data_IF_664273638338
#
_entry.id   IF_664273638338
#
_cell.length_a   1.000
_cell.length_b   1.000
_cell.length_c   1.000
_cell.angle_alpha   90.00
_cell.angle_beta   90.00
_cell.angle_gamma   90.00
#
_symmetry.space_group_name_H-M   'P 1'
#
loop_
_entity.id
_entity.type
_entity.pdbx_description
1 polymer ?
#
# COMPACT_ATOMS: atom_id res chain seq x y z
N UNK A 1 -26.80 -20.88 22.46
CA UNK A 1 -26.62 -20.28 23.60
C UNK A 1 -26.27 -18.94 22.19
N UNK A 2 -27.40 -17.58 22.35
CA UNK A 2 -26.56 -16.35 21.55
C UNK A 2 -26.02 -15.72 21.62
N UNK A 3 -24.94 -15.62 21.29
CA UNK A 3 -23.61 -15.01 21.33
C UNK A 3 -23.96 -13.34 21.89
N UNK A 4 -23.67 -12.70 22.73
CA UNK A 4 -24.00 -11.38 23.22
C UNK A 4 -23.37 -10.78 22.21
N UNK A 5 -23.98 -8.99 22.11
CA UNK A 5 -23.09 -8.30 21.48
C UNK A 5 -21.20 -8.04 22.13
N UNK A 6 -21.51 -8.23 23.77
CA UNK A 6 -19.92 -8.12 24.19
C UNK A 6 -19.35 -9.18 24.16
N UNK A 7 -19.91 -10.65 23.28
CA UNK A 7 -19.22 -11.88 23.24
C UNK A 7 -18.54 -11.87 21.77
N UNK A 8 -19.24 -10.88 20.97
CA UNK A 8 -18.91 -10.48 19.14
C UNK A 8 -17.59 -9.66 19.59
N UNK A 9 -18.03 -8.73 19.93
CA UNK A 9 -16.56 -7.83 20.43
C UNK A 9 -15.44 -8.48 21.08
N UNK A 10 -15.45 -9.28 22.19
CA UNK A 10 -14.57 -9.78 22.69
C UNK A 10 -13.69 -10.68 21.71
N UNK A 11 -14.63 -11.68 20.88
CA UNK A 11 -13.77 -12.17 19.45
C UNK A 11 -12.95 -11.52 19.04
N UNK A 12 -13.86 -10.23 18.38
CA UNK A 12 -12.68 -9.32 17.52
C UNK A 12 -11.96 -8.86 17.98
N UNK A 13 -11.67 -8.22 19.39
CA UNK A 13 -11.17 -7.84 20.33
C UNK A 13 -9.38 -8.73 20.41
N UNK A 14 -9.38 -9.74 20.40
CA UNK A 14 -8.84 -11.13 20.06
C UNK A 14 -7.97 -10.99 19.13
N UNK A 15 -8.70 -10.87 17.69
CA UNK A 15 -7.79 -11.12 16.69
C UNK A 15 -6.82 -9.83 16.93
N UNK A 16 -7.02 -8.52 17.32
CA UNK A 16 -6.42 -7.67 17.37
C UNK A 16 -5.49 -7.80 18.38
N UNK A 17 -5.21 -8.10 19.67
CA UNK A 17 -4.74 -8.56 20.53
C UNK A 17 -3.33 -9.68 19.77
N UNK A 18 -3.52 -10.16 18.77
CA UNK A 18 -2.44 -11.16 18.13
C UNK A 18 -2.03 -10.51 17.63
N UNK A 19 -2.03 -9.41 16.63
CA UNK A 19 -1.75 -8.90 15.61
C UNK A 19 -0.26 -7.80 15.86
N UNK A 20 0.00 -7.90 17.53
CA UNK A 20 0.94 -6.42 17.84
C UNK A 20 2.36 -6.14 17.40
N UNK A 21 2.72 -7.31 16.84
CA UNK A 21 4.25 -7.47 16.54
C UNK A 21 4.23 -6.90 14.60
N UNK A 22 3.36 -7.53 14.01
CA UNK A 22 3.36 -7.98 12.68
C UNK A 22 2.56 -6.75 11.62
N UNK A 23 1.30 -6.44 12.45
CA UNK A 23 0.77 -5.84 11.18
C UNK A 23 -1.06 -6.86 11.74
N UNK A 24 -2.34 -6.33 11.67
CA UNK A 24 -3.70 -6.78 11.03
C UNK A 24 -3.75 -6.98 9.80
N UNK A 25 -3.66 -8.20 9.44
CA UNK A 25 -4.01 -8.91 7.89
C UNK A 25 -5.49 -8.32 7.49
N UNK A 26 -5.52 -7.63 6.89
CA UNK A 26 -7.08 -6.98 6.26
C UNK A 26 -7.79 -7.88 5.93
N UNK A 27 -7.57 -8.83 5.17
CA UNK A 27 -8.20 -10.26 4.77
C UNK A 27 -8.58 -11.00 6.34
N UNK A 28 -7.59 -10.98 6.98
CA UNK A 28 -8.02 -12.24 8.17
C UNK A 28 -9.56 -11.15 9.28
N UNK A 29 -9.13 -10.17 8.65
CA UNK A 29 -10.24 -8.96 9.73
C UNK A 29 -11.32 -9.42 8.70
N UNK A 30 -11.19 -9.73 7.46
CA UNK A 30 -12.51 -9.26 6.72
C UNK A 30 -13.29 -10.50 7.48
N UNK A 31 -12.71 -12.27 7.24
CA UNK A 31 -12.94 -13.22 7.39
C UNK A 31 -13.60 -13.11 8.87
N UNK A 32 -12.80 -12.46 9.65
CA UNK A 32 -13.52 -12.13 11.30
C UNK A 32 -14.44 -12.02 11.49
N UNK A 33 -14.48 -10.50 10.60
CA UNK A 33 -16.39 -9.84 10.58
C UNK A 33 -17.25 -10.44 9.55
N UNK A 34 -16.97 -11.24 8.69
CA UNK A 34 -17.90 -11.99 8.03
C UNK A 34 -18.53 -13.54 8.95
N UNK A 35 -17.63 -14.17 9.80
CA UNK A 35 -17.92 -15.30 10.54
C UNK A 35 -18.79 -14.61 11.45
N UNK A 36 -18.64 -13.13 12.19
CA UNK A 36 -19.32 -12.91 13.81
C UNK A 36 -20.80 -12.21 12.77
N UNK A 37 -20.64 -11.50 11.72
CA UNK A 37 -21.90 -10.81 11.11
C UNK A 37 -22.31 -11.61 10.29
N UNK A 38 -22.51 -12.45 9.77
CA UNK A 38 -22.93 -13.40 9.17
C UNK A 38 -23.41 -13.11 7.50
N UNK A 39 -22.29 -12.29 7.16
CA UNK A 39 -22.02 -10.89 5.66
C UNK A 39 -20.74 -11.38 4.98
N UNK A 40 -20.88 -10.78 3.87
CA UNK A 40 -19.97 -10.82 3.12
C UNK A 40 -19.08 -9.64 2.85
N UNK A 41 -18.05 -9.27 3.14
CA UNK A 41 -17.10 -7.69 3.65
C UNK A 41 -15.93 -7.47 2.91
N UNK A 42 -16.32 -6.08 2.20
CA UNK A 42 -15.40 -5.87 1.63
C UNK A 42 -14.81 -4.39 2.48
N UNK A 43 -13.51 -4.12 1.77
CA UNK A 43 -12.13 -2.95 2.40
C UNK A 43 -11.76 -2.30 0.81
N UNK A 44 -11.81 -1.30 0.94
CA UNK A 44 -11.78 -0.40 -0.47
C UNK A 44 -10.67 0.31 -0.04
N UNK A 45 -9.74 1.37 -0.85
CA UNK A 45 -8.71 2.13 -0.68
C UNK A 45 -10.05 3.25 -1.94
N UNK A 46 -9.59 4.84 -1.55
CA UNK A 46 -10.35 5.85 -2.23
C UNK A 46 -10.05 5.71 -3.58
N UNK A 47 -9.59 5.03 -3.83
CA UNK A 47 -8.93 4.34 -5.44
C UNK A 47 -10.00 3.05 -5.78
N UNK A 48 -10.49 2.51 -5.25
CA UNK A 48 -11.44 1.58 -5.41
C UNK A 48 -10.67 0.05 -5.57
N UNK A 49 -9.31 -0.01 -4.85
CA UNK A 49 -8.75 -0.58 -4.72
C UNK A 49 -9.29 -1.92 -3.83
N UNK A 50 -9.07 -3.25 -3.79
CA UNK A 50 -9.53 -4.23 -2.41
C UNK A 50 -8.62 -4.30 -1.44
N UNK A 51 -8.33 -3.98 -0.75
CA UNK A 51 -7.59 -3.98 0.27
C UNK A 51 -7.86 -5.25 1.35
N UNK A 52 -9.22 -5.92 1.29
CA UNK A 52 -9.63 -6.56 1.70
C UNK A 52 -11.08 -7.54 1.55
N UNK A 53 -11.23 -8.51 1.38
CA UNK A 53 -12.35 -8.99 1.35
C UNK A 53 -12.68 -10.61 2.14
N UNK A 54 -13.83 -10.80 2.38
CA UNK A 54 -14.43 -12.36 2.67
C UNK A 54 -15.84 -12.01 2.48
N UNK A 55 -15.87 -13.38 1.60
CA UNK A 55 -17.52 -14.08 1.57
C UNK A 55 -18.19 -14.55 2.25
N UNK A 56 -19.71 -14.68 2.41
CA UNK A 56 -20.48 -15.61 3.25
C UNK A 56 -20.01 -16.92 2.88
N UNK A 57 -19.56 -17.66 3.73
CA UNK A 57 -19.37 -19.53 3.64
C UNK A 57 -21.16 -20.08 3.26
N UNK A 58 -21.53 -20.09 1.98
CA UNK A 58 -22.30 -20.80 1.64
C UNK A 58 -21.82 -22.21 1.63
N UNK A 59 -22.71 -23.47 2.81
CA UNK A 59 -22.65 -24.66 2.85
C UNK A 59 -23.07 -25.29 1.34
N UNK A 60 -23.48 -24.70 0.78
CA UNK A 60 -24.21 -25.29 -0.90
C UNK A 60 -23.18 -24.71 -1.89
N UNK A 61 -22.08 -23.88 -1.76
CA UNK A 61 -21.11 -23.80 -2.79
C UNK A 61 -19.77 -25.09 -2.67
N UNK A 62 -20.06 -26.10 -2.41
CA UNK A 62 -19.67 -27.21 -2.86
C UNK A 62 -19.60 -27.02 -4.20
N UNK A 63 -18.63 -26.22 -4.55
CA UNK A 63 -18.13 -26.47 -6.40
C UNK A 63 -17.13 -25.96 -6.48
N UNK A 64 -16.19 -27.03 -6.73
CA UNK A 64 -14.68 -26.89 -7.52
C UNK A 64 -14.44 -26.08 -8.46
N UNK A 65 -15.13 -24.62 -8.14
CA UNK A 65 -14.84 -23.32 -9.48
C UNK A 65 -14.22 -22.28 -8.87
N UNK A 66 -12.81 -22.39 -8.92
CA UNK A 66 -11.95 -21.38 -9.13
C UNK A 66 -12.79 -20.21 -9.26
N UNK A 67 -13.36 -19.32 -8.17
CA UNK A 67 -14.47 -17.75 -8.46
C UNK A 67 -13.34 -16.95 -9.29
N UNK A 68 -14.40 -16.47 -10.54
CA UNK A 68 -14.11 -15.48 -11.00
C UNK A 68 -12.67 -14.43 -10.46
N UNK A 69 -11.99 -14.53 -11.37
CA UNK A 69 -10.64 -13.23 -11.19
C UNK A 69 -11.63 -12.05 -11.18
N UNK A 70 -11.97 -11.54 -9.82
CA UNK A 70 -12.76 -10.40 -9.59
C UNK A 70 -11.78 -9.50 -9.65
N UNK A 71 -11.78 -8.05 -10.84
CA UNK A 71 -10.81 -6.95 -11.17
C UNK A 71 -10.56 -6.84 -9.73
N UNK A 72 -9.00 -6.43 -9.32
CA UNK A 72 -8.58 -6.30 -8.28
C UNK A 72 -8.98 -4.57 -7.53
N UNK A 73 -9.83 -4.05 -8.47
CA UNK A 73 -10.31 -2.61 -8.75
C UNK A 73 -12.00 -2.69 -9.13
N UNK A 74 -12.54 -2.11 -8.47
CA UNK A 74 -14.04 -1.55 -8.76
C UNK A 74 -14.20 -0.48 -9.86
N UNK A 75 -15.06 -0.96 -10.39
CA UNK A 75 -15.40 0.39 -11.81
C UNK A 75 -15.84 1.82 -11.30
N UNK A 76 -14.89 2.90 -11.45
CA UNK A 76 -14.20 4.14 -11.33
C UNK A 76 -16.31 4.44 -10.83
N UNK A 77 -16.87 4.48 -12.01
CA UNK A 77 -18.30 4.67 -11.35
C UNK A 77 -18.72 4.09 -10.31
N UNK A 78 -18.32 3.25 -10.09
CA UNK A 78 -19.18 2.81 -8.63
C UNK A 78 -18.60 3.44 -7.46
N UNK A 79 -17.04 3.01 -7.86
CA UNK A 79 -16.18 4.50 -6.85
C UNK A 79 -16.65 5.47 -6.23
N UNK A 80 -17.12 6.36 -7.21
CA UNK A 80 -17.13 7.55 -7.39
C UNK A 80 -19.03 7.75 -6.33
N UNK A 81 -19.68 7.05 -6.65
CA UNK A 81 -20.93 6.94 -5.78
C UNK A 81 -20.43 6.63 -4.13
N UNK A 82 -19.64 5.44 -4.06
CA UNK A 82 -19.22 5.30 -2.80
C UNK A 82 -18.45 6.19 -2.28
N UNK A 83 -17.46 7.25 -2.53
CA UNK A 83 -17.06 8.75 -2.44
C UNK A 83 -18.21 9.85 -1.73
N UNK A 84 -18.98 9.26 -2.55
CA UNK A 84 -20.12 10.50 -1.64
C UNK A 84 -20.97 10.11 -0.37
N UNK A 85 -20.54 8.89 -0.09
CA UNK A 85 -21.19 8.46 0.92
C UNK A 85 -20.42 8.81 2.32
N UNK A 86 -20.76 9.91 3.27
CA UNK A 86 -19.98 10.60 4.34
C UNK A 86 -20.38 9.60 5.84
N UNK A 87 -21.30 9.17 5.83
CA UNK A 87 -21.86 8.51 7.43
C UNK A 87 -22.41 7.22 6.90
N UNK A 88 -22.03 6.19 7.73
CA UNK A 88 -23.15 4.58 7.81
C UNK A 88 -24.08 4.60 7.10
N UNK A 89 -24.83 4.36 6.00
CA UNK A 89 -25.72 3.87 5.41
C UNK A 89 -26.05 2.49 5.35
N UNK A 90 -26.95 2.09 6.58
CA UNK A 90 -26.81 0.70 6.88
C UNK A 90 -28.68 0.14 5.95
N UNK A 91 -29.02 -0.71 5.85
CA UNK A 91 -29.79 -1.46 4.90
C UNK A 91 -30.51 -0.95 3.84
N UNK A 92 -29.86 -0.96 3.04
CA UNK A 92 -30.04 -0.13 1.65
C UNK A 92 -29.80 -1.02 0.33
N UNK A 93 -30.36 -1.14 -0.35
CA UNK A 93 -30.66 -1.80 -1.62
C UNK A 93 -29.37 -2.04 -2.30
N UNK A 94 -29.00 -3.14 -2.66
CA UNK A 94 -27.74 -3.05 -4.17
C UNK A 94 -28.03 -1.82 -4.72
N UNK A 95 -26.69 -1.47 -4.32
CA UNK A 95 -26.15 0.38 -4.97
C UNK A 95 -25.09 -0.38 -6.37
N UNK A 96 -24.82 -1.64 -6.24
CA UNK A 96 -24.19 -2.75 -7.78
C UNK A 96 -25.16 -3.12 -8.36
N UNK A 97 -26.44 -3.30 -8.06
CA UNK A 97 -27.19 -3.76 -9.17
C UNK A 97 -27.33 -5.07 -9.78
N UNK A 98 -26.81 -6.01 -8.99
CA UNK A 98 -26.13 -7.03 -10.00
C UNK A 98 -27.45 -8.43 -9.99
N UNK A 99 -28.45 -7.70 -10.23
CA UNK A 99 -29.47 -8.25 -11.23
C UNK A 99 -29.73 -10.16 -10.77
N UNK A 100 -29.00 -10.50 -9.11
CA UNK A 100 -29.58 -12.10 -9.07
C UNK A 100 -29.82 -12.12 -8.01
N UNK A 101 -29.74 -11.59 -6.84
CA UNK A 101 -30.26 -11.85 -5.21
C UNK A 101 -30.50 -10.09 -4.63
N UNK A 102 -31.67 -10.58 -4.10
CA UNK A 102 -31.79 -9.32 -3.04
C UNK A 102 -31.45 -9.67 -1.95
N UNK A 103 -30.34 -8.51 -1.87
CA UNK A 103 -29.82 -8.48 -0.55
C UNK A 103 -29.66 -7.54 0.09
N UNK A 104 -29.25 -7.21 1.23
CA UNK A 104 -28.95 -5.58 2.06
C UNK A 104 -27.72 -5.58 2.42
N UNK A 105 -27.78 -4.04 2.16
CA UNK A 105 -26.20 -3.95 1.69
C UNK A 105 -25.98 -2.67 3.13
N UNK A 106 -24.83 -2.49 3.70
CA UNK A 106 -24.58 -1.61 4.76
C UNK A 106 -23.26 -0.71 4.10
N UNK A 107 -23.30 0.24 4.19
CA UNK A 107 -21.75 0.85 3.18
C UNK A 107 -21.19 2.29 4.43
N UNK A 108 -20.42 2.16 4.71
CA UNK A 108 -19.28 2.94 5.61
C UNK A 108 -18.19 3.42 5.42
N UNK A 109 -18.20 4.72 5.36
CA UNK A 109 -17.01 5.39 4.90
C UNK A 109 -15.48 5.17 6.11
N UNK A 110 -14.37 4.64 5.83
CA UNK A 110 -13.20 4.38 6.64
C UNK A 110 -12.70 5.79 6.85
N UNK A 111 -12.67 6.74 7.99
CA UNK A 111 -12.07 8.06 8.40
C UNK A 111 -10.83 7.85 9.44
N UNK A 112 -10.47 8.54 9.48
CA UNK A 112 -8.96 9.20 10.56
C UNK A 112 -8.64 10.30 10.54
N UNK A 113 -8.60 10.81 11.65
CA UNK A 113 -7.96 12.11 11.63
C UNK A 113 -8.33 13.26 10.30
N UNK A 114 -10.40 13.30 10.45
CA UNK A 114 -11.16 14.02 9.18
C UNK A 114 -10.66 13.68 8.14
N UNK A 115 -9.42 12.61 7.42
CA UNK A 115 -9.30 11.97 6.35
C UNK A 115 -10.12 11.26 6.11
N UNK A 116 -10.60 10.83 4.90
CA UNK A 116 -10.93 9.58 4.12
C UNK A 116 -10.03 8.33 3.92
N UNK A 117 -10.02 7.51 4.31
CA UNK A 117 -9.14 6.52 4.01
C UNK A 117 -9.17 5.40 3.05
N UNK A 118 -11.10 4.68 2.87
CA UNK A 118 -11.57 4.37 2.17
C UNK A 118 -12.90 4.07 2.34
N UNK A 119 -13.44 3.15 2.07
CA UNK A 119 -14.63 2.49 2.17
C UNK A 119 -15.12 0.88 2.93
N UNK A 120 -15.63 0.83 3.35
CA UNK A 120 -15.95 -1.14 4.10
C UNK A 120 -17.61 -0.57 3.21
N UNK A 121 -17.65 -2.16 3.21
CA UNK A 121 -18.88 -2.41 2.53
C UNK A 121 -19.48 -4.24 3.24
N UNK A 122 -20.66 -4.38 3.47
CA UNK A 122 -21.32 -5.45 4.34
C UNK A 122 -22.62 -5.75 3.17
N UNK A 123 -22.37 -7.01 2.98
CA UNK A 123 -23.44 -7.47 2.32
C UNK A 123 -24.33 -8.87 3.03
N UNK A 124 -25.91 -8.72 2.99
CA UNK A 124 -26.61 -10.01 3.66
C UNK A 124 -26.80 -10.78 2.79
N UNK A 125 -27.45 -11.76 2.11
CA UNK A 125 -28.19 -12.34 1.14
C UNK A 125 -29.70 -12.39 1.92
N UNK A 126 -30.68 -12.81 1.16
CA UNK A 126 -31.97 -12.71 1.77
C UNK A 126 -32.77 -12.16 2.75
N UNK A 127 -32.53 -10.73 2.12
CA UNK A 127 -33.05 -8.90 2.70
C UNK A 127 -32.90 -8.98 4.16
N UNK A 128 -32.01 -10.17 4.44
CA UNK A 128 -32.06 -10.21 6.16
C UNK A 128 -31.27 -8.24 6.45
N UNK A 129 -31.60 -7.81 7.42
CA UNK A 129 -31.10 -6.23 8.11
C UNK A 129 -30.16 -6.35 9.06
N UNK A 130 -29.07 -5.90 8.88
CA UNK A 130 -28.32 -5.21 10.14
C UNK A 130 -28.92 -4.97 11.04
N UNK A 131 -28.74 -5.30 11.98
CA UNK A 131 -29.88 -4.63 13.18
C UNK A 131 -28.55 -3.59 14.35
N UNK A 132 -28.97 -2.67 14.69
CA UNK A 132 -27.99 -1.63 15.81
C UNK A 132 -27.31 -3.01 16.22
N UNK A 133 -26.96 -4.05 16.81
CA UNK A 133 -25.86 -4.60 17.51
C UNK A 133 -25.11 -5.00 16.38
N UNK A 134 -25.38 -5.28 14.96
CA UNK A 134 -24.51 -5.53 13.46
C UNK A 134 -24.19 -3.97 13.64
N UNK A 135 -23.96 -2.66 13.65
CA UNK A 135 -24.03 -1.41 13.34
C UNK A 135 -23.14 -1.27 14.38
N UNK A 136 -22.70 -1.80 15.54
CA UNK A 136 -22.24 -1.54 16.66
C UNK A 136 -20.52 -2.50 16.23
N UNK A 137 -20.80 -3.23 15.88
CA UNK A 137 -19.54 -4.04 15.41
C UNK A 137 -18.76 -3.79 14.01
N UNK A 138 -19.61 -3.12 13.04
CA UNK A 138 -19.38 -2.53 12.08
C UNK A 138 -18.60 -1.12 12.47
N UNK A 139 -18.83 -0.24 12.95
CA UNK A 139 -18.66 1.22 13.51
C UNK A 139 -16.89 0.49 14.25
N UNK A 140 -17.27 -0.69 15.03
CA UNK A 140 -15.97 -0.99 16.26
C UNK A 140 -14.46 -1.66 14.84
N UNK A 141 -15.68 -2.62 13.80
CA UNK A 141 -14.42 -2.65 12.91
C UNK A 141 -13.56 -1.88 11.73
N UNK A 142 -14.75 -0.84 11.34
CA UNK A 142 -13.92 0.18 10.81
C UNK A 142 -13.22 1.03 11.41
N UNK A 143 -13.40 1.62 12.66
CA UNK A 143 -12.24 2.20 13.43
C UNK A 143 -10.72 1.33 13.22
N UNK A 144 -10.61 0.09 13.61
CA UNK A 144 -10.01 -0.82 13.83
C UNK A 144 -9.41 -0.60 12.34
N UNK A 145 -9.69 -1.10 11.48
CA UNK A 145 -9.32 -0.78 9.80
C UNK A 145 -8.68 0.05 9.17
N UNK A 146 -9.07 2.01 9.91
CA UNK A 146 -8.96 2.66 9.91
C UNK A 146 -7.24 2.99 10.49
N UNK A 147 -7.26 2.57 11.55
CA UNK A 147 -5.70 2.38 12.16
C UNK A 147 -5.21 1.70 11.42
N UNK A 148 -4.96 0.59 11.02
CA UNK A 148 -4.48 -0.51 10.87
C UNK A 148 -3.61 0.22 9.36
N UNK A 149 -4.97 0.92 7.91
CA UNK A 149 -4.82 1.36 7.20
C UNK A 149 -3.18 2.67 6.98
N UNK A 150 -3.98 3.48 8.27
CA UNK A 150 -2.44 4.51 8.50
C UNK A 150 -1.57 4.14 9.04
N UNK A 151 -1.49 3.33 9.90
CA UNK A 151 -0.36 1.92 10.74
C UNK A 151 0.55 1.77 9.03
N UNK A 152 -0.12 1.17 8.25
CA UNK A 152 0.49 0.76 7.22
C UNK A 152 1.09 2.15 6.31
N UNK A 153 0.17 3.43 6.35
CA UNK A 153 0.75 4.18 5.41
C UNK A 153 2.17 5.00 6.40
N UNK A 154 1.83 5.21 7.51
CA UNK A 154 2.92 6.10 8.34
C UNK A 154 4.42 4.69 8.05
N UNK A 155 4.11 3.46 8.03
CA UNK A 155 5.30 2.42 7.89
C UNK A 155 6.17 3.00 6.84
N UNK A 156 5.39 3.10 5.41
CA UNK A 156 5.48 3.27 3.86
C UNK A 156 6.63 4.54 4.03
N UNK A 157 5.67 5.80 4.86
CA UNK A 157 6.24 7.16 4.80
C UNK A 157 7.61 6.82 5.76
N UNK A 158 7.89 6.50 6.62
CA UNK A 158 9.31 6.15 7.45
C UNK A 158 9.66 5.33 6.79
N UNK A 159 9.73 4.48 5.94
CA UNK A 159 10.69 3.59 4.69
C UNK A 159 11.21 4.69 4.05
N UNK A 160 10.48 5.71 2.83
CA UNK A 160 10.48 6.81 2.17
C UNK A 160 11.60 7.92 2.66
N UNK A 161 11.20 8.07 4.05
CA UNK A 161 12.46 9.10 4.99
C UNK A 161 13.53 8.47 5.05
N UNK A 162 13.36 7.23 5.48
CA UNK A 162 15.29 6.45 5.81
C UNK A 162 15.68 6.70 4.59
N UNK A 163 14.86 5.95 3.30
CA UNK A 163 15.61 6.27 2.06
C UNK A 163 15.98 7.44 1.44
N UNK A 164 15.44 8.67 1.62
CA UNK A 164 15.74 10.00 1.46
C UNK A 164 17.00 10.72 1.83
N UNK A 165 16.90 10.05 3.63
CA UNK A 165 18.24 10.55 4.75
C UNK A 165 19.23 9.78 4.20
N UNK A 166 19.03 8.71 4.37
CA UNK A 166 20.68 7.71 3.21
C UNK A 166 20.85 8.54 1.90
N UNK A 167 20.50 8.54 1.13
CA UNK A 167 20.87 9.58 0.19
C UNK A 167 21.35 10.99 0.45
N UNK A 168 20.79 12.03 1.64
CA UNK A 168 21.47 13.17 1.45
C UNK A 168 22.60 13.24 2.41
N UNK A 169 22.85 12.16 3.71
CA UNK A 169 24.12 11.78 4.40
C UNK A 169 24.80 11.53 3.13
N UNK A 170 24.88 10.60 2.34
CA UNK A 170 25.99 10.09 0.91
C UNK A 170 26.58 11.17 0.52
N UNK A 171 25.04 12.16 -0.11
CA UNK A 171 25.90 13.76 -0.98
C UNK A 171 26.85 14.25 -0.15
N UNK A 172 26.34 14.63 1.44
CA UNK A 172 26.68 15.29 2.28
C UNK A 172 28.39 15.15 2.59
N UNK A 173 28.97 13.40 1.60
CA UNK A 173 30.08 13.37 1.84
C UNK A 173 30.75 13.72 0.62
N UNK A 174 30.47 14.06 -0.52
CA UNK A 174 31.03 14.45 -1.20
C UNK A 174 31.45 15.64 -1.65
N UNK A 175 32.50 15.96 -2.13
CA UNK A 175 33.28 17.31 -2.46
C UNK A 175 32.32 17.86 -3.48
N UNK A 176 31.85 19.03 -3.65
CA UNK A 176 31.38 19.71 -5.04
C UNK A 176 31.81 19.25 -6.52
N UNK A 177 33.13 18.52 -6.80
CA UNK A 177 33.08 18.25 -8.00
C UNK A 177 33.05 17.09 -8.12
N UNK A 178 32.81 16.01 -7.31
CA UNK A 178 31.97 14.65 -6.84
C UNK A 178 30.70 14.49 -7.01
N UNK A 179 30.16 15.38 -6.57
CA UNK A 179 28.77 16.07 -6.46
C UNK A 179 28.09 16.22 -8.27
N UNK A 180 28.86 17.20 -8.47
CA UNK A 180 28.82 17.26 -10.12
C UNK A 180 29.09 16.40 -10.90
N UNK A 181 30.52 15.28 -11.13
CA UNK A 181 30.10 14.33 -11.35
C UNK A 181 29.40 13.32 -11.03
N UNK A 182 29.15 12.88 -10.11
CA UNK A 182 27.66 12.22 -9.90
C UNK A 182 26.24 12.39 -10.94
N UNK A 183 26.23 13.84 -10.93
CA UNK A 183 24.81 14.21 -11.92
C UNK A 183 25.12 13.61 -13.30
N UNK A 184 26.53 13.94 -13.72
CA UNK A 184 26.73 13.98 -15.07
C UNK A 184 26.72 12.29 -15.29
N UNK A 185 27.06 11.54 -14.39
CA UNK A 185 26.93 9.70 -14.22
C UNK A 185 25.60 9.48 -14.36
N UNK A 186 24.69 10.00 -13.87
CA UNK A 186 23.25 9.16 -13.27
C UNK A 186 22.58 10.10 -14.60
N UNK A 187 23.07 11.21 -15.29
CA UNK A 187 22.39 11.52 -16.41
C UNK A 187 22.42 10.92 -17.62
N UNK A 188 24.15 10.50 -17.66
CA UNK A 188 24.14 9.64 -18.94
C UNK A 188 23.89 7.91 -18.74
N UNK A 189 23.77 7.25 -17.59
CA UNK A 189 22.67 6.03 -17.04
C UNK A 189 21.40 5.67 -18.18
N UNK A 190 20.56 6.64 -18.15
CA UNK A 190 19.08 6.27 -18.61
C UNK A 190 18.44 5.64 -18.05
N UNK A 191 18.58 5.83 -16.87
CA UNK A 191 17.75 4.40 -15.85
C UNK A 191 17.94 4.39 -14.31
N UNK A 192 17.38 2.93 -14.24
CA UNK A 192 18.08 2.71 -12.50
C UNK A 192 19.26 1.54 -12.54
N UNK A 193 19.42 0.94 -13.83
CA UNK A 193 21.03 0.45 -14.02
C UNK A 193 21.55 0.30 -15.41
N UNK A 194 22.90 0.31 -15.66
CA UNK A 194 23.50 0.55 -17.03
C UNK A 194 25.07 0.58 -16.62
N UNK A 195 25.83 0.57 -18.07
CA UNK A 195 26.92 0.12 -18.09
C UNK A 195 27.65 2.10 -18.60
N UNK A 196 28.69 2.14 -17.64
CA UNK A 196 29.15 3.12 -17.59
C UNK A 196 30.51 3.21 -17.39
N UNK A 197 31.46 4.09 -18.90
CA UNK A 197 32.47 4.24 -19.47
C UNK A 197 32.88 5.93 -18.73
N UNK A 198 33.34 5.59 -17.72
CA UNK A 198 34.13 6.84 -16.81
C UNK A 198 35.25 7.51 -17.26
N UNK A 199 36.41 7.10 -18.21
CA UNK A 199 36.79 7.89 -19.45
C UNK A 199 36.36 8.90 -20.36
N UNK A 200 34.93 8.29 -20.76
CA UNK A 200 33.84 8.81 -21.63
C UNK A 200 33.36 10.20 -21.30
N UNK A 201 32.62 10.19 -19.63
CA UNK A 201 32.67 11.15 -19.26
C UNK A 201 33.60 11.96 -18.92
N UNK A 202 34.62 11.80 -17.96
CA UNK A 202 35.69 12.43 -17.87
C UNK A 202 36.08 13.81 -18.83
N UNK A 203 36.05 12.74 -19.97
CA UNK A 203 36.60 13.46 -21.79
C UNK A 203 35.62 15.18 -22.00
N UNK A 204 34.68 14.17 -21.81
CA UNK A 204 33.35 15.22 -21.88
C UNK A 204 32.97 16.36 -20.83
N UNK A 205 33.23 16.44 -20.02
CA UNK A 205 32.66 16.95 -19.17
C UNK A 205 33.88 17.68 -18.85
N UNK A 206 35.16 17.53 -18.92
CA UNK A 206 36.25 18.18 -17.97
C UNK A 206 36.34 17.81 -16.78
N UNK A 207 35.99 16.59 -16.51
CA UNK A 207 36.14 16.28 -14.86
C UNK A 207 37.42 14.34 -14.61
N UNK A 208 38.29 14.87 -13.78
CA UNK A 208 39.43 14.24 -13.46
C UNK A 208 38.06 12.56 -13.97
N UNK A 209 38.93 11.81 -13.72
CA UNK A 209 38.24 10.10 -14.22
C UNK A 209 38.53 9.48 -12.42
N UNK A 210 39.37 9.77 -11.51
CA UNK A 210 39.57 9.51 -10.07
C UNK A 210 38.19 10.76 -9.27
N UNK A 211 37.77 11.85 -9.69
CA UNK A 211 36.97 12.32 -8.98
C UNK A 211 35.58 11.02 -9.46
N UNK A 212 34.89 10.92 -10.73
CA UNK A 212 34.16 9.75 -10.67
C UNK A 212 34.30 8.80 -9.71
N UNK A 213 35.29 7.97 -9.72
CA UNK A 213 35.65 6.90 -8.82
C UNK A 213 35.41 6.93 -7.40
N UNK A 214 36.08 8.03 -7.07
CA UNK A 214 35.99 8.16 -5.51
C UNK A 214 34.39 8.53 -5.86
N UNK A 215 33.44 9.08 -6.38
CA UNK A 215 32.49 9.86 -5.82
C UNK A 215 31.09 8.59 -5.90
N UNK A 216 31.50 7.43 -6.85
CA UNK A 216 30.88 6.17 -6.78
C UNK A 216 31.36 5.32 -5.67
N UNK A 217 32.80 5.08 -5.60
CA UNK A 217 32.96 4.64 -3.93
C UNK A 217 32.18 4.69 -2.87
N UNK A 218 31.86 6.38 -2.73
CA UNK A 218 31.40 7.15 -1.45
C UNK A 218 29.96 6.43 -1.76
N UNK A 219 29.26 6.83 -2.97
CA UNK A 219 28.00 6.24 -2.62
C UNK A 219 27.88 4.64 -2.70
N UNK A 220 28.17 3.31 -2.95
CA UNK A 220 28.19 2.52 -3.02
C UNK A 220 28.43 1.93 -1.87
N UNK A 221 29.39 2.44 -0.76
CA UNK A 221 30.25 2.34 0.45
C UNK A 221 28.40 2.28 1.58
N UNK A 222 27.85 3.80 1.13
CA UNK A 222 26.46 3.98 1.79
C UNK A 222 25.70 3.52 0.98
N UNK A 223 25.49 2.26 0.39
CA UNK A 223 24.60 1.09 0.15
C UNK A 223 23.85 1.81 -0.77
N UNK A 224 23.78 2.86 -1.58
CA UNK A 224 22.82 3.32 -2.36
C UNK A 224 22.94 3.40 -3.57
N UNK A 225 24.22 2.93 -4.13
CA UNK A 225 24.66 1.94 -5.69
C UNK A 225 24.98 0.73 -5.33
N UNK A 226 25.31 0.01 -6.54
CA UNK A 226 26.02 -0.82 -6.74
C UNK A 226 27.23 -0.79 -7.59
N UNK A 227 28.23 -1.42 -7.72
CA UNK A 227 29.07 -1.21 -8.51
C UNK A 227 30.03 -2.42 -9.06
N UNK A 228 30.08 -3.08 -10.12
CA UNK A 228 30.76 -4.54 -10.84
C UNK A 228 31.92 -3.58 -12.10
N UNK A 229 33.21 -3.63 -11.96
CA UNK A 229 33.62 -3.89 -12.47
C UNK A 229 33.92 -4.33 -13.76
N UNK A 230 33.59 -4.33 -15.30
CA UNK A 230 33.96 -5.55 -16.03
C UNK A 230 35.25 -4.83 -16.66
N UNK A 231 36.28 -4.34 -16.37
CA UNK A 231 37.84 -3.87 -16.80
C UNK A 231 37.42 -2.83 -17.80
N UNK A 232 38.05 -2.88 -18.64
CA UNK A 232 38.38 -1.90 -20.10
C UNK A 232 36.68 -2.03 -21.04
N UNK A 233 35.88 -2.42 -20.47
CA UNK A 233 34.37 -2.63 -21.21
C UNK A 233 33.99 -1.11 -20.18
N UNK A 234 33.81 -1.10 -18.92
CA UNK A 234 33.79 -0.05 -18.31
C UNK A 234 32.82 -0.32 -16.77
N UNK A 235 32.04 -0.13 -16.14
CA UNK A 235 31.43 -0.50 -14.71
C UNK A 235 30.28 -0.12 -14.71
N UNK A 236 29.92 -1.38 -14.39
CA UNK A 236 27.98 -1.77 -14.25
C UNK A 236 27.91 -1.44 -13.00
N UNK A 237 26.33 -0.58 -13.53
CA UNK A 237 26.23 0.12 -11.97
C UNK A 237 24.86 0.53 -11.52
N UNK A 238 24.47 -0.02 -10.15
CA UNK A 238 22.93 -0.18 -10.17
C UNK A 238 22.24 0.78 -8.93
N UNK A 239 21.56 1.31 -9.20
CA UNK A 239 21.14 2.12 -8.10
C UNK A 239 19.76 1.24 -6.90
N UNK A 240 20.73 1.30 -5.97
CA UNK A 240 19.65 0.21 -5.00
C UNK A 240 18.64 1.22 -4.03
N UNK A 241 18.95 2.34 -4.73
CA UNK A 241 17.94 3.17 -3.53
C UNK A 241 17.15 4.67 -4.80
N UNK A 242 15.71 4.23 -4.68
CA UNK A 242 14.64 4.48 -5.28
C UNK A 242 14.83 6.23 -5.42
N UNK A 243 14.95 7.14 -4.52
CA UNK A 243 15.29 7.98 -4.54
C UNK A 243 16.35 9.22 -4.46
N UNK A 244 17.49 8.03 -5.12
CA UNK A 244 18.63 8.96 -5.65
C UNK A 244 18.63 9.77 -6.66
N UNK A 245 18.16 9.51 -7.61
CA UNK A 245 17.38 10.55 -8.52
C UNK A 245 16.65 11.78 -8.29
N UNK A 246 16.05 11.31 -7.85
CA UNK A 246 15.12 12.25 -7.11
C UNK A 246 15.49 13.44 -6.96
N UNK A 247 16.44 13.39 -5.34
CA UNK A 247 17.51 13.67 -4.73
C UNK A 247 18.57 14.47 -5.47
N UNK A 248 19.20 13.94 -6.54
CA UNK A 248 19.76 14.66 -7.44
C UNK A 248 19.46 15.98 -8.10
N UNK A 249 17.73 15.62 -8.25
CA UNK A 249 17.62 16.77 -9.11
C UNK A 249 16.68 18.11 -8.34
N UNK A 250 16.74 17.84 -7.49
CA UNK A 250 16.44 19.23 -6.58
C UNK A 250 17.84 19.91 -6.06
N UNK A 251 19.47 19.56 -6.61
CA UNK A 251 20.40 20.38 -6.11
C UNK A 251 20.92 21.27 -7.36
N UNK A 252 20.06 21.28 -8.40
CA UNK A 252 19.41 22.48 -9.83
C UNK A 252 19.09 23.58 -9.11
#
# INVERSE_FOLDING_TARGET
MSNSLLDKIRSLSRIFQNGQKSGIDLYQLCDALSRILECSVIILDNRGHILGRADIYSSEMNSNKPMPEISSNLPAEYNSRLLEVHFTQANVSDIFNTGEETCTVTISPVYYGGNRLGTMIFKRINNEKFTEDDLVIIEYGIMVVAMEIMRIKMEKMGEDERKISMVEMAMGTLSYSELEAVEHVFRELNGNEGLLVASKIADREGITRSVIVNALRKLESAGIIESRSLGMKGTYIKILNDKLLSQLGKIQ
#
